data_IF_682364867488
#
_entry.id   IF_682364867488
#
_cell.length_a   1.000
_cell.length_b   1.000
_cell.length_c   1.000
_cell.angle_alpha   90.00
_cell.angle_beta   90.00
_cell.angle_gamma   90.00
#
_symmetry.space_group_name_H-M   'P 1'
#
loop_
_entity.id
_entity.type
_entity.pdbx_description
1 polymer ?
#
# COMPACT_ATOMS: atom_id res chain seq x y z
N UNK A 1 52.75 -6.46 15.23
CA UNK A 1 52.12 -7.41 14.13
C UNK A 1 50.96 -8.29 14.52
N UNK A 2 49.94 -7.99 13.86
CA UNK A 2 48.75 -9.47 13.56
C UNK A 2 48.04 -9.68 14.37
N UNK A 3 46.65 -9.22 14.50
CA UNK A 3 45.71 -9.90 14.44
C UNK A 3 44.24 -9.36 14.99
N UNK A 4 43.96 -8.16 13.93
CA UNK A 4 43.08 -8.77 13.19
C UNK A 4 42.30 -9.93 12.43
N UNK A 5 40.87 -9.77 13.20
CA UNK A 5 39.69 -10.44 12.48
C UNK A 5 38.57 -10.97 13.49
N UNK A 6 37.52 -10.66 12.61
CA UNK A 6 36.30 -11.59 12.81
C UNK A 6 34.99 -11.19 14.14
N UNK A 7 34.47 -10.09 13.74
CA UNK A 7 33.26 -9.76 14.56
C UNK A 7 32.54 -10.02 13.07
N UNK A 8 32.02 -10.77 12.86
CA UNK A 8 31.06 -11.05 11.20
C UNK A 8 29.88 -10.49 11.97
N UNK A 9 29.57 -9.64 10.75
CA UNK A 9 28.39 -8.94 10.10
C UNK A 9 27.38 -10.30 10.40
N UNK A 10 26.19 -10.35 11.52
CA UNK A 10 24.63 -10.89 10.87
C UNK A 10 24.05 -9.57 10.98
N UNK A 11 24.04 -8.82 9.48
CA UNK A 11 23.26 -7.95 9.02
C UNK A 11 22.15 -9.05 8.47
N UNK A 12 21.18 -9.07 9.44
CA UNK A 12 20.14 -9.73 8.72
C UNK A 12 19.37 -8.77 7.61
N UNK A 13 19.83 -8.59 6.58
CA UNK A 13 18.68 -7.77 5.17
C UNK A 13 17.78 -8.47 5.25
N UNK A 14 17.06 -7.37 6.09
CA UNK A 14 15.44 -7.15 5.11
C UNK A 14 15.81 -5.29 5.13
N UNK A 15 16.79 -5.20 4.68
CA UNK A 15 16.58 -3.29 4.00
C UNK A 15 15.68 -3.79 2.70
N UNK A 16 14.35 -3.11 2.73
CA UNK A 16 13.97 -2.68 1.68
C UNK A 16 15.18 -1.45 1.51
N UNK A 17 15.03 -1.60 -0.42
CA UNK A 17 17.03 -0.88 -1.08
C UNK A 17 16.66 0.85 -0.03
N UNK A 18 17.37 0.65 0.49
CA UNK A 18 17.69 2.19 0.89
C UNK A 18 19.64 1.84 1.21
N UNK A 19 19.60 2.48 -0.64
CA UNK A 19 21.02 2.10 -0.72
C UNK A 19 21.96 3.20 -0.07
N UNK A 20 22.34 2.92 0.77
CA UNK A 20 24.13 3.73 1.38
C UNK A 20 24.84 4.84 0.12
N UNK A 21 24.09 5.20 -0.97
CA UNK A 21 24.96 5.79 -1.87
C UNK A 21 24.23 7.38 -1.67
N UNK A 22 24.86 7.82 -1.10
CA UNK A 22 24.69 9.37 -0.84
C UNK A 22 25.06 9.87 -2.20
N UNK A 23 24.36 9.84 -3.52
CA UNK A 23 23.75 10.58 -4.01
C UNK A 23 22.72 11.37 -4.42
N UNK A 24 22.61 12.32 -3.55
CA UNK A 24 21.12 13.01 -3.69
C UNK A 24 20.65 13.27 -5.24
N UNK A 25 20.30 12.47 -5.72
CA UNK A 25 19.39 12.78 -7.03
C UNK A 25 18.21 13.12 -6.56
N UNK A 26 18.32 15.08 -6.46
CA UNK A 26 16.71 15.53 -6.39
C UNK A 26 15.85 15.35 -8.05
N UNK A 27 14.59 15.51 -7.42
CA UNK A 27 14.03 15.59 -8.66
C UNK A 27 14.21 17.04 -9.18
N UNK A 28 15.05 17.30 -10.21
CA UNK A 28 14.72 18.74 -10.39
C UNK A 28 13.86 18.90 -11.09
N UNK A 29 13.06 20.54 -10.44
CA UNK A 29 12.34 21.35 -10.90
C UNK A 29 12.49 22.34 -11.83
N UNK A 30 11.31 23.25 -12.46
CA UNK A 30 11.47 23.62 -13.65
C UNK A 30 11.27 25.08 -13.24
N UNK A 31 12.00 26.64 -13.73
CA UNK A 31 11.02 27.37 -13.48
C UNK A 31 10.31 27.47 -14.20
N UNK A 32 8.98 28.48 -13.90
CA UNK A 32 7.70 28.67 -14.86
C UNK A 32 8.37 29.04 -16.25
N UNK A 33 9.13 29.76 -16.29
CA UNK A 33 9.48 30.55 -17.59
C UNK A 33 9.96 29.79 -18.55
N UNK A 34 10.62 28.23 -17.86
CA UNK A 34 11.02 27.06 -19.14
C UNK A 34 9.77 26.22 -19.37
N UNK A 35 8.93 26.11 -18.25
CA UNK A 35 7.68 25.51 -18.75
C UNK A 35 6.51 26.45 -19.34
N UNK A 36 6.19 27.53 -19.12
CA UNK A 36 5.75 28.47 -19.99
C UNK A 36 6.24 28.81 -21.66
N UNK A 37 7.67 28.56 -22.00
CA UNK A 37 8.20 28.48 -23.15
C UNK A 37 7.75 27.11 -23.87
N UNK A 38 8.16 26.23 -23.13
CA UNK A 38 7.61 24.62 -23.59
C UNK A 38 5.86 24.47 -24.30
N UNK A 39 5.21 25.25 -23.20
CA UNK A 39 4.05 25.50 -23.64
C UNK A 39 3.61 26.14 -25.04
N UNK A 40 4.59 27.35 -25.01
CA UNK A 40 4.53 28.19 -26.23
C UNK A 40 4.94 27.62 -27.58
N UNK A 41 6.10 26.40 -27.17
CA UNK A 41 6.75 25.71 -28.85
C UNK A 41 5.73 24.59 -28.79
N UNK A 42 5.08 24.22 -27.99
CA UNK A 42 4.20 22.87 -28.56
C UNK A 42 2.83 23.50 -29.08
N UNK A 43 2.47 25.02 -28.72
CA UNK A 43 1.39 25.28 -29.92
C UNK A 43 2.14 25.17 -31.44
N UNK A 44 2.72 25.36 -31.71
CA UNK A 44 3.78 25.58 -33.07
C UNK A 44 4.33 24.29 -33.31
N UNK A 45 3.86 23.31 -32.22
CA UNK A 45 4.41 21.14 -32.66
C UNK A 45 3.03 20.78 -33.52
N UNK A 46 3.22 19.59 -34.25
CA UNK A 46 1.98 19.03 -34.88
C UNK A 46 1.58 18.25 -33.74
N UNK A 47 0.93 18.67 -32.99
CA UNK A 47 -0.22 18.52 -32.39
C UNK A 47 -1.83 18.16 -33.04
N UNK A 48 -2.61 17.83 -32.19
CA UNK A 48 -4.12 17.66 -32.38
C UNK A 48 -4.77 19.04 -31.89
N UNK A 49 -5.68 19.21 -32.88
CA UNK A 49 -6.05 20.56 -32.32
C UNK A 49 -6.99 21.14 -31.36
N UNK A 50 -7.44 19.63 -30.73
CA UNK A 50 -8.31 19.92 -29.67
C UNK A 50 -7.17 20.07 -28.33
N UNK A 51 -6.26 19.56 -28.52
CA UNK A 51 -5.00 19.35 -27.72
C UNK A 51 -4.55 20.52 -27.93
N UNK A 52 -4.17 21.81 -28.63
CA UNK A 52 -3.66 22.71 -29.33
C UNK A 52 -4.87 23.89 -28.39
N UNK A 53 -6.26 23.82 -28.96
CA UNK A 53 -6.87 24.46 -27.99
C UNK A 53 -6.98 24.50 -26.53
N UNK A 54 -6.22 23.51 -26.07
CA UNK A 54 -6.74 23.29 -24.60
C UNK A 54 -5.65 23.77 -24.17
N UNK A 55 -4.49 23.30 -24.17
CA UNK A 55 -3.22 24.49 -24.19
C UNK A 55 -2.93 25.80 -24.37
N UNK A 56 -3.78 26.71 -25.10
CA UNK A 56 -3.96 27.64 -25.40
C UNK A 56 -4.79 28.28 -24.11
N UNK A 57 -5.65 27.36 -23.63
CA UNK A 57 -6.99 28.18 -22.33
C UNK A 57 -5.67 27.82 -21.12
N UNK A 58 -4.48 27.40 -21.18
CA UNK A 58 -3.63 27.35 -19.85
C UNK A 58 -3.35 28.41 -18.77
N UNK A 59 -2.87 29.57 -19.60
CA UNK A 59 -2.46 30.94 -19.02
C UNK A 59 -3.48 31.47 -18.36
N UNK A 60 -4.90 31.60 -19.14
CA UNK A 60 -6.09 31.65 -18.26
C UNK A 60 -6.93 30.79 -17.69
N UNK A 61 -6.69 29.56 -17.42
CA UNK A 61 -6.89 28.81 -16.28
C UNK A 61 -5.82 29.23 -15.03
N UNK A 62 -4.85 29.55 -15.10
CA UNK A 62 -3.66 29.51 -13.86
C UNK A 62 -3.85 31.19 -13.86
N UNK A 63 -3.90 32.34 -14.11
CA UNK A 63 -4.71 33.64 -14.05
C UNK A 63 -5.93 33.76 -13.41
N UNK A 64 -7.22 33.00 -13.57
CA UNK A 64 -8.17 32.93 -12.69
C UNK A 64 -8.72 32.95 -11.46
N UNK A 65 -9.33 33.71 -11.22
CA UNK A 65 -9.50 34.20 -9.36
C UNK A 65 -9.99 32.57 -8.62
N UNK A 66 -10.36 31.80 -9.38
CA UNK A 66 -10.87 30.63 -8.23
C UNK A 66 -9.69 30.31 -7.93
N UNK A 67 -8.41 30.08 -9.06
CA UNK A 67 -7.95 28.81 -8.94
C UNK A 67 -6.46 29.37 -7.39
N UNK A 68 -6.57 28.10 -6.75
CA UNK A 68 -5.69 28.80 -5.25
C UNK A 68 -4.05 28.64 -5.52
N UNK A 69 -3.85 29.70 -4.78
CA UNK A 69 -2.29 29.73 -4.85
C UNK A 69 -1.09 28.60 -5.12
N UNK A 70 -1.68 27.51 -3.82
CA UNK A 70 -1.00 26.32 -3.94
C UNK A 70 -1.41 25.47 -5.11
N UNK A 71 -2.83 25.57 -5.92
CA UNK A 71 -2.66 24.94 -6.86
C UNK A 71 -1.91 25.34 -8.66
N UNK A 72 -1.79 26.80 -8.39
CA UNK A 72 -1.10 27.09 -9.23
C UNK A 72 0.15 26.39 -9.23
N UNK A 73 1.05 26.67 -8.03
CA UNK A 73 2.02 25.86 -7.63
C UNK A 73 2.20 24.53 -8.00
N UNK A 74 1.33 23.93 -7.47
CA UNK A 74 1.21 22.37 -8.08
C UNK A 74 1.06 22.03 -9.07
N UNK A 75 0.72 22.68 -9.93
CA UNK A 75 0.77 22.80 -11.19
C UNK A 75 2.24 22.78 -12.05
N UNK A 76 3.04 23.93 -11.62
CA UNK A 76 4.45 23.85 -12.10
C UNK A 76 5.27 23.05 -11.33
N UNK A 77 5.12 22.87 -10.49
CA UNK A 77 6.16 21.54 -9.23
C UNK A 77 5.91 20.46 -10.28
N UNK A 78 4.61 19.88 -10.60
CA UNK A 78 4.67 18.79 -11.28
C UNK A 78 5.61 18.62 -12.90
N UNK A 79 5.98 19.45 -13.31
CA UNK A 79 7.35 19.24 -14.06
C UNK A 79 8.68 18.53 -13.50
N UNK A 80 9.12 17.64 -13.66
CA UNK A 80 10.25 17.36 -13.10
C UNK A 80 10.82 16.43 -13.96
N UNK A 81 12.38 16.11 -13.83
CA UNK A 81 13.40 15.26 -14.23
C UNK A 81 14.58 14.90 -13.18
N UNK A 82 14.10 13.62 -13.49
CA UNK A 82 15.12 12.55 -11.91
C UNK A 82 15.37 11.44 -11.91
N UNK A 83 15.98 10.24 -11.66
CA UNK A 83 16.04 9.12 -12.12
C UNK A 83 15.13 8.42 -12.19
N UNK A 84 14.63 7.58 -13.26
CA UNK A 84 13.97 6.90 -13.50
C UNK A 84 13.77 5.38 -12.87
N UNK A 85 13.36 5.85 -11.51
CA UNK A 85 13.26 4.86 -10.29
C UNK A 85 11.63 5.55 -10.01
N UNK A 86 11.08 5.52 -10.67
CA UNK A 86 9.48 6.11 -10.54
C UNK A 86 8.68 5.13 -9.20
N UNK A 87 9.03 4.34 -9.11
CA UNK A 87 8.12 3.31 -7.52
C UNK A 87 9.05 3.20 -6.57
N UNK A 88 10.03 3.75 -6.52
CA UNK A 88 11.21 3.52 -5.29
C UNK A 88 11.24 5.31 -5.06
N UNK A 89 11.18 5.90 -5.93
CA UNK A 89 11.12 7.34 -5.06
C UNK A 89 9.66 8.21 -5.24
N UNK A 90 9.30 8.35 -3.68
CA UNK A 90 8.59 8.92 -3.27
C UNK A 90 8.07 10.26 -3.65
N UNK A 91 9.38 11.14 -4.47
CA UNK A 91 8.89 12.41 -5.04
C UNK A 91 8.44 12.19 -6.16
N UNK A 92 8.32 11.43 -7.29
CA UNK A 92 7.36 11.42 -8.34
C UNK A 92 6.27 11.01 -7.74
N UNK A 93 5.38 10.27 -6.78
CA UNK A 93 4.43 10.53 -5.91
C UNK A 93 3.97 11.90 -5.70
N UNK A 94 4.64 12.67 -5.42
CA UNK A 94 4.53 13.78 -4.69
C UNK A 94 4.40 15.08 -5.80
N UNK A 95 5.08 14.76 -6.80
CA UNK A 95 4.67 15.55 -7.91
C UNK A 95 3.22 15.25 -9.34
N UNK A 96 3.29 13.86 -8.98
CA UNK A 96 1.99 13.15 -9.80
C UNK A 96 0.82 13.77 -8.47
N UNK A 97 1.20 13.89 -7.70
CA UNK A 97 -0.42 14.42 -6.82
C UNK A 97 -0.41 15.50 -6.57
N UNK A 98 0.65 16.90 -7.09
CA UNK A 98 0.45 18.12 -7.40
C UNK A 98 0.18 18.29 -8.98
N UNK A 99 0.05 17.51 -9.44
CA UNK A 99 -0.83 17.44 -10.81
C UNK A 99 -2.04 17.11 -10.95
N UNK A 100 -2.52 16.29 -10.21
CA UNK A 100 -3.77 16.03 -9.97
C UNK A 100 -4.91 17.21 -8.90
N UNK A 101 -3.79 17.72 -7.59
CA UNK A 101 -3.82 18.72 -6.70
C UNK A 101 -4.76 19.74 -8.22
N UNK A 102 -3.41 20.45 -8.74
CA UNK A 102 -3.41 21.59 -9.48
C UNK A 102 -4.87 21.18 -10.73
N UNK A 103 -5.56 20.05 -10.73
CA UNK A 103 -6.93 20.13 -11.90
C UNK A 103 -7.67 20.28 -11.28
N UNK A 104 -8.04 20.70 -9.57
CA UNK A 104 -8.88 21.38 -9.18
C UNK A 104 -10.35 19.60 -8.92
N UNK A 105 -9.73 18.74 -9.06
CA UNK A 105 -10.97 17.77 -9.46
C UNK A 105 -11.45 17.37 -8.05
N UNK A 106 -12.63 17.28 -7.99
CA UNK A 106 -13.24 16.80 -6.49
C UNK A 106 -13.89 15.73 -6.40
N UNK A 107 -14.19 14.96 -5.48
CA UNK A 107 -15.17 13.66 -5.27
C UNK A 107 -16.45 13.98 -6.01
N UNK A 108 -16.86 15.46 -5.60
CA UNK A 108 -18.10 15.36 -6.33
C UNK A 108 -18.70 16.55 -7.75
N UNK A 109 -17.10 16.99 -7.75
CA UNK A 109 -18.05 17.81 -8.85
C UNK A 109 -16.35 17.90 -9.66
N UNK A 110 -16.70 17.47 -11.32
CA UNK A 110 -15.63 18.29 -12.63
C UNK A 110 -15.08 19.50 -12.02
N UNK A 111 -13.36 19.14 -12.80
CA UNK A 111 -13.00 20.26 -12.91
C UNK A 111 -13.29 21.16 -14.98
N UNK A 112 -13.44 22.27 -14.48
CA UNK A 112 -13.54 22.95 -16.18
C UNK A 112 -12.19 22.63 -16.63
N UNK A 113 -11.33 22.14 -16.37
CA UNK A 113 -9.92 21.98 -17.13
C UNK A 113 -9.12 20.78 -16.36
N UNK A 114 -9.39 19.41 -16.63
CA UNK A 114 -9.13 18.00 -16.30
C UNK A 114 -7.66 18.05 -16.91
N UNK A 115 -6.91 17.67 -15.95
CA UNK A 115 -5.74 17.04 -16.45
C UNK A 115 -5.07 16.12 -16.37
N UNK A 116 -3.62 15.09 -16.61
CA UNK A 116 -3.36 14.00 -17.10
C UNK A 116 -1.93 14.11 -16.34
N UNK A 117 -1.37 13.41 -15.76
CA UNK A 117 -0.12 13.03 -15.05
C UNK A 117 0.64 12.10 -16.01
N UNK A 118 1.55 12.69 -16.97
CA UNK A 118 2.61 11.98 -18.23
C UNK A 118 3.64 12.06 -17.39
N UNK A 119 4.71 10.54 -17.22
CA UNK A 119 5.62 10.38 -17.41
C UNK A 119 6.32 9.34 -18.15
N UNK A 120 7.59 9.10 -18.35
CA UNK A 120 8.17 8.54 -18.91
C UNK A 120 9.99 8.75 -19.09
N UNK A 121 10.39 7.52 -19.07
CA UNK A 121 12.00 7.37 -19.37
C UNK A 121 12.96 7.19 -20.56
N UNK A 122 13.96 7.33 -20.72
CA UNK A 122 15.02 7.27 -21.80
C UNK A 122 15.55 5.82 -21.86
N UNK A 123 15.07 5.60 -22.95
CA UNK A 123 15.51 4.08 -23.41
C UNK A 123 16.54 3.13 -22.44
N UNK A 124 17.61 4.05 -22.15
CA UNK A 124 18.45 3.32 -20.77
C UNK A 124 17.72 3.34 -19.53
N UNK A 125 16.53 3.72 -19.15
CA UNK A 125 15.68 3.47 -17.90
C UNK A 125 16.92 4.03 -16.79
N UNK A 126 17.42 5.44 -17.39
CA UNK A 126 17.96 6.74 -16.15
C UNK A 126 17.67 7.11 -15.96
N UNK A 127 17.07 8.12 -16.66
CA UNK A 127 16.60 9.64 -16.85
C UNK A 127 14.59 9.27 -16.85
N UNK A 128 14.28 9.79 -15.71
CA UNK A 128 12.79 9.85 -16.06
C UNK A 128 12.27 11.26 -15.90
N UNK A 129 11.32 11.10 -16.98
CA UNK A 129 10.64 13.10 -17.46
C UNK A 129 9.50 13.11 -16.49
N UNK A 130 8.68 13.56 -15.99
CA UNK A 130 7.27 13.75 -16.02
C UNK A 130 6.22 15.31 -16.27
N UNK A 131 5.30 15.32 -16.34
CA UNK A 131 4.20 16.53 -17.30
C UNK A 131 3.00 16.41 -17.07
N UNK A 132 2.50 17.54 -16.41
CA UNK A 132 1.22 18.08 -16.19
C UNK A 132 0.68 18.10 -17.78
N UNK A 133 -0.67 17.83 -18.30
CA UNK A 133 -0.90 18.12 -19.49
C UNK A 133 -2.57 18.19 -19.19
N UNK A 134 -3.32 19.00 -20.39
CA UNK A 134 -4.65 18.68 -20.18
C UNK A 134 -5.07 17.59 -20.86
N UNK A 135 -6.64 16.67 -20.31
CA UNK A 135 -6.75 15.71 -20.33
C UNK A 135 -7.14 15.39 -22.03
N UNK A 136 -7.27 16.53 -23.03
CA UNK A 136 -7.58 15.91 -24.12
C UNK A 136 -5.94 16.13 -25.06
N UNK A 137 -5.09 16.17 -24.53
CA UNK A 137 -3.79 15.85 -25.23
C UNK A 137 -3.28 14.73 -24.69
N UNK A 138 -4.09 13.94 -24.38
CA UNK A 138 -3.51 12.41 -23.69
C UNK A 138 -2.74 11.46 -25.27
N UNK A 139 -3.69 11.65 -26.19
CA UNK A 139 -3.20 11.06 -27.51
C UNK A 139 -1.88 11.56 -28.04
N UNK A 140 -1.47 12.59 -27.70
CA UNK A 140 -0.08 13.52 -28.40
C UNK A 140 0.66 13.62 -27.06
N UNK A 141 0.50 13.06 -26.11
CA UNK A 141 1.54 12.75 -24.94
C UNK A 141 2.77 12.44 -25.03
N UNK A 142 3.10 11.50 -25.54
CA UNK A 142 4.33 10.99 -26.31
C UNK A 142 5.18 12.10 -27.18
N UNK A 143 4.32 12.86 -27.94
CA UNK A 143 4.94 14.09 -28.69
C UNK A 143 5.49 15.08 -28.10
N UNK A 144 4.70 15.58 -26.77
CA UNK A 144 5.19 16.59 -25.85
C UNK A 144 5.99 16.29 -24.99
N UNK A 145 5.76 14.54 -24.26
CA UNK A 145 7.03 14.76 -23.89
C UNK A 145 8.29 14.39 -24.23
N UNK A 146 8.40 14.08 -25.33
CA UNK A 146 9.69 13.70 -25.88
C UNK A 146 10.04 15.53 -26.72
N UNK A 147 8.92 16.69 -26.99
CA UNK A 147 9.79 17.89 -26.87
C UNK A 147 9.63 18.37 -25.73
N UNK A 148 9.39 17.56 -24.53
CA UNK A 148 9.57 18.46 -23.08
C UNK A 148 11.38 17.86 -22.84
N UNK A 149 11.35 16.51 -23.25
CA UNK A 149 12.88 16.32 -23.03
C UNK A 149 14.04 17.11 -24.01
N UNK A 150 13.82 17.40 -25.03
CA UNK A 150 14.43 17.61 -26.06
C UNK A 150 14.76 19.34 -26.18
N UNK A 151 14.09 19.82 -25.12
CA UNK A 151 14.09 21.71 -24.73
C UNK A 151 15.20 21.37 -23.36
N UNK A 152 15.10 20.03 -22.58
CA UNK A 152 15.79 19.95 -21.35
C UNK A 152 17.38 19.40 -21.44
N UNK A 153 17.44 18.85 -22.44
CA UNK A 153 18.82 18.27 -23.25
C UNK A 153 19.97 19.30 -23.42
N UNK A 154 20.73 19.37 -22.01
CA UNK A 154 21.92 19.97 -22.51
C UNK A 154 22.90 19.84 -23.52
N UNK A 155 22.63 19.16 -24.43
CA UNK A 155 24.29 18.14 -25.08
C UNK A 155 23.50 17.55 -26.44
N UNK A 156 22.28 17.97 -26.84
CA UNK A 156 21.25 17.53 -28.20
C UNK A 156 21.75 15.76 -28.01
N UNK A 157 22.07 14.78 -27.29
CA UNK A 157 22.05 13.83 -27.75
C UNK A 157 20.35 13.41 -27.42
N UNK A 158 19.78 13.47 -28.65
CA UNK A 158 18.02 13.46 -28.88
C UNK A 158 18.29 11.49 -28.55
N UNK A 159 17.47 10.88 -27.43
CA UNK A 159 17.68 9.90 -27.01
C UNK A 159 15.83 9.33 -27.37
N UNK A 160 15.37 8.83 -27.76
CA UNK A 160 14.23 8.84 -27.79
C UNK A 160 13.79 7.69 -26.61
N UNK A 161 12.04 8.19 -25.99
CA UNK A 161 11.74 8.48 -24.51
C UNK A 161 11.30 6.34 -24.63
N UNK A 162 11.24 5.66 -23.44
CA UNK A 162 10.88 4.59 -23.29
C UNK A 162 9.20 4.74 -23.54
N UNK A 163 8.13 3.26 -23.44
CA UNK A 163 7.01 3.27 -23.16
C UNK A 163 6.57 5.32 -22.17
N UNK A 164 5.26 5.69 -22.71
CA UNK A 164 5.20 6.40 -22.11
C UNK A 164 3.69 6.29 -21.58
N UNK A 165 3.42 6.69 -20.06
CA UNK A 165 2.32 6.32 -19.47
C UNK A 165 1.67 7.31 -19.13
N UNK A 166 0.42 7.66 -18.64
CA UNK A 166 -0.15 9.04 -18.81
C UNK A 166 -1.89 8.52 -17.65
N UNK A 167 -1.62 8.97 -17.02
CA UNK A 167 -2.55 9.14 -15.76
C UNK A 167 -3.82 10.05 -15.60
N UNK A 168 -4.80 9.61 -15.94
CA UNK A 168 -6.23 10.58 -15.52
C UNK A 168 -6.18 11.14 -14.24
N UNK A 169 -6.22 12.70 -14.40
CA UNK A 169 -6.84 12.45 -12.75
C UNK A 169 -8.56 12.82 -12.39
N UNK A 170 -9.31 12.36 -13.27
CA UNK A 170 -10.54 11.68 -13.19
C UNK A 170 -10.46 10.95 -14.19
N UNK A 171 -10.94 9.18 -13.46
CA UNK A 171 -11.17 7.82 -14.12
C UNK A 171 -12.57 8.04 -14.80
N UNK A 172 -12.56 7.33 -15.78
CA UNK A 172 -13.28 7.51 -16.96
C UNK A 172 -15.03 6.56 -16.62
N UNK A 173 -14.78 5.84 -16.06
CA UNK A 173 -15.69 4.98 -15.05
C UNK A 173 -15.79 5.63 -13.45
N UNK A 174 -17.05 5.76 -13.08
CA UNK A 174 -16.96 6.18 -11.51
C UNK A 174 -17.31 5.02 -10.98
N UNK A 175 -17.22 4.73 -9.38
CA UNK A 175 -17.48 3.81 -8.71
C UNK A 175 -19.10 3.33 -8.85
N UNK A 176 -20.19 4.38 -8.97
CA UNK A 176 -21.75 4.09 -9.15
C UNK A 176 -21.69 3.16 -10.18
N UNK A 177 -20.76 3.22 -11.24
CA UNK A 177 -21.03 2.82 -12.40
C UNK A 177 -20.67 1.30 -12.32
N UNK A 178 -20.01 0.64 -11.44
CA UNK A 178 -19.56 -0.84 -10.99
C UNK A 178 -20.37 -1.24 -10.53
N UNK A 179 -20.92 -2.84 -10.84
CA UNK A 179 -22.00 -3.57 -10.31
C UNK A 179 -21.43 -4.07 -9.13
N UNK A 180 -19.93 -4.29 -9.06
CA UNK A 180 -19.25 -5.05 -8.33
C UNK A 180 -18.95 -4.20 -6.86
N UNK A 181 -19.22 -2.72 -7.04
CA UNK A 181 -19.27 -2.20 -6.01
C UNK A 181 -20.62 -1.78 -5.63
N UNK A 182 -21.29 -2.10 -6.23
CA UNK A 182 -22.94 -1.57 -5.80
C UNK A 182 -23.60 -3.09 -5.33
N UNK A 183 -22.70 -4.22 -5.40
CA UNK A 183 -23.33 -5.26 -4.81
C UNK A 183 -22.73 -5.45 -3.60
N UNK A 184 -21.26 -5.08 -3.43
CA UNK A 184 -20.91 -4.82 -1.48
C UNK A 184 -21.02 -4.04 -1.07
N UNK A 185 -21.56 -2.66 -1.77
CA UNK A 185 -22.19 -1.57 -0.75
C UNK A 185 -23.89 -2.31 -0.51
N UNK A 186 -24.44 -2.99 -1.45
CA UNK A 186 -25.88 -3.50 -1.04
C UNK A 186 -25.49 -4.42 0.26
N UNK A 187 -24.65 -5.77 0.23
CA UNK A 187 -24.21 -6.56 1.20
C UNK A 187 -24.14 -6.29 2.74
N UNK A 188 -22.99 -4.96 2.37
CA UNK A 188 -22.45 -4.70 3.75
C UNK A 188 -24.01 -3.68 4.51
N UNK A 189 -24.82 -2.87 4.28
CA UNK A 189 -25.96 -2.21 4.36
C UNK A 189 -26.67 -3.51 4.99
N UNK A 190 -26.71 -4.51 3.99
CA UNK A 190 -28.01 -4.95 4.32
C UNK A 190 -27.33 -6.34 5.95
N UNK A 191 -25.91 -6.65 6.15
CA UNK A 191 -25.18 -6.64 6.98
C UNK A 191 -25.82 -6.04 8.37
N UNK A 192 -25.19 -4.69 8.14
CA UNK A 192 -25.33 -3.74 9.45
C UNK A 192 -27.44 -3.33 9.67
N UNK A 193 -27.88 -3.60 8.91
CA UNK A 193 -29.29 -3.41 8.90
C UNK A 193 -29.73 -5.14 10.36
N UNK A 194 -29.13 -5.69 9.37
CA UNK A 194 -29.31 -6.78 10.18
C UNK A 194 -28.86 -7.34 11.54
N UNK A 195 -27.30 -6.79 11.99
CA UNK A 195 -26.99 -6.26 13.42
C UNK A 195 -27.57 -5.29 13.89
N UNK A 196 -27.88 -4.21 13.56
CA UNK A 196 -28.75 -3.45 14.01
C UNK A 196 -29.99 -3.80 14.92
N UNK A 197 -31.13 -4.77 13.33
CA UNK A 197 -32.37 -5.70 13.96
C UNK A 197 -32.42 -6.52 14.95
N UNK A 198 -31.30 -7.22 14.64
CA UNK A 198 -30.69 -7.90 16.16
C UNK A 198 -30.28 -7.33 17.45
N UNK A 199 -30.01 -6.34 17.20
CA UNK A 199 -29.54 -5.50 18.48
C UNK A 199 -30.27 -5.11 19.00
N UNK A 200 -31.73 -4.53 18.61
CA UNK A 200 -32.76 -3.93 18.70
C UNK A 200 -33.91 -5.02 19.37
N UNK A 201 -33.64 -5.81 18.65
CA UNK A 201 -34.34 -7.49 19.15
C UNK A 201 -34.00 -7.82 20.42
N UNK A 202 -32.82 -7.87 20.89
CA UNK A 202 -32.21 -8.29 22.09
C UNK A 202 -31.95 -7.35 23.09
N UNK A 203 -32.23 -5.99 22.64
CA UNK A 203 -32.81 -5.12 24.09
C UNK A 203 -33.84 -4.97 24.40
N UNK A 204 -34.87 -5.28 23.85
CA UNK A 204 -36.39 -4.79 24.04
C UNK A 204 -36.71 -6.40 24.17
N UNK A 205 -36.53 -7.68 23.57
CA UNK A 205 -36.84 -8.64 24.20
C UNK A 205 -36.58 -9.34 25.25
N UNK A 206 -35.21 -8.97 25.24
CA UNK A 206 -33.99 -9.78 25.96
C UNK A 206 -34.02 -11.35 25.84
N UNK A 207 -33.94 -11.96 24.82
CA UNK A 207 -34.42 -13.19 25.12
C UNK A 207 -33.62 -14.46 25.57
N UNK A 208 -33.52 -15.57 26.32
CA UNK A 208 -33.36 -16.44 26.73
C UNK A 208 -33.00 -17.32 25.61
N UNK A 209 -30.94 -17.69 25.57
CA UNK A 209 -31.11 -18.52 24.06
C UNK A 209 -30.67 -19.56 24.24
N UNK A 210 -32.26 -20.71 24.40
CA UNK A 210 -32.14 -22.23 24.75
C UNK A 210 -32.02 -23.17 23.31
N UNK A 211 -31.96 -22.17 22.01
CA UNK A 211 -31.81 -22.94 20.86
C UNK A 211 -30.43 -22.45 20.22
N UNK A 212 -30.02 -23.22 19.71
CA UNK A 212 -28.83 -23.07 18.69
C UNK A 212 -28.58 -21.89 17.40
N UNK A 213 -29.99 -21.90 16.80
CA UNK A 213 -30.02 -20.41 15.72
C UNK A 213 -29.98 -19.20 17.19
N UNK A 214 -30.61 -19.69 18.23
CA UNK A 214 -30.94 -18.02 18.56
C UNK A 214 -29.58 -17.92 19.29
N UNK A 215 -28.65 -18.79 19.83
CA UNK A 215 -27.51 -18.96 20.07
C UNK A 215 -26.71 -17.88 18.94
N UNK A 216 -26.68 -18.43 18.16
CA UNK A 216 -25.52 -17.93 16.55
C UNK A 216 -26.42 -16.42 16.23
N UNK A 217 -27.66 -16.03 16.00
CA UNK A 217 -28.12 -14.95 15.89
C UNK A 217 -27.98 -13.87 16.98
N UNK A 218 -27.63 -14.45 18.38
CA UNK A 218 -27.43 -13.37 19.06
C UNK A 218 -26.07 -13.31 19.75
N UNK A 219 -25.17 -13.95 19.06
CA UNK A 219 -23.43 -13.58 18.79
C UNK A 219 -23.52 -12.22 17.86
N UNK A 220 -24.35 -11.96 17.00
CA UNK A 220 -24.49 -10.57 16.21
C UNK A 220 -24.83 -9.47 16.82
N UNK A 221 -25.40 -10.11 17.78
CA UNK A 221 -26.10 -8.60 18.80
C UNK A 221 -24.72 -8.06 19.08
N UNK A 222 -25.01 -6.66 18.69
CA UNK A 222 -24.06 -5.36 19.19
C UNK A 222 -23.67 -5.30 20.78
N UNK A 223 -25.04 -5.27 21.38
CA UNK A 223 -24.73 -5.19 22.88
C UNK A 223 -24.30 -6.37 23.56
N UNK A 224 -24.10 -7.90 23.11
CA UNK A 224 -23.59 -8.78 24.03
C UNK A 224 -22.24 -8.71 23.30
N UNK A 225 -21.87 -8.28 22.23
CA UNK A 225 -20.42 -8.52 21.35
C UNK A 225 -19.88 -7.35 22.05
N UNK A 226 -20.45 -6.03 22.39
CA UNK A 226 -19.33 -4.93 23.37
C UNK A 226 -19.22 -5.63 24.42
N UNK A 227 -20.40 -5.87 25.28
CA UNK A 227 -20.05 -6.33 26.79
C UNK A 227 -19.33 -7.46 26.80
N UNK A 228 -18.82 -8.18 25.70
CA UNK A 228 -18.30 -9.43 25.58
C UNK A 228 -16.29 -8.76 25.33
N UNK A 229 -16.39 -8.01 24.39
CA UNK A 229 -15.02 -7.20 24.44
C UNK A 229 -14.26 -6.34 25.51
N UNK A 230 -15.43 -5.78 26.57
CA UNK A 230 -14.89 -5.68 27.77
C UNK A 230 -14.72 -6.20 28.58
N UNK A 231 -15.50 -7.41 28.71
CA UNK A 231 -15.05 -8.24 29.71
C UNK A 231 -13.96 -9.12 29.89
N UNK A 232 -13.37 -8.51 30.88
CA UNK A 232 -11.76 -9.02 31.10
C UNK A 232 -11.75 -10.74 31.55
N UNK A 233 -10.77 -11.46 30.50
CA UNK A 233 -10.76 -12.96 30.90
C UNK A 233 -11.09 -13.00 32.22
N UNK A 234 -12.06 -14.34 32.82
CA UNK A 234 -11.76 -15.08 33.70
C UNK A 234 -10.55 -15.64 34.26
N UNK A 235 -9.96 -16.06 35.86
CA UNK A 235 -9.43 -16.69 36.00
C UNK A 235 -8.69 -18.01 35.10
N UNK A 236 -10.10 -18.55 34.66
CA UNK A 236 -9.80 -19.95 33.95
C UNK A 236 -8.87 -19.99 32.91
N UNK A 237 -8.76 -19.21 32.11
CA UNK A 237 -8.05 -19.24 30.62
C UNK A 237 -6.43 -19.05 31.40
N UNK A 238 -5.94 -19.56 31.08
CA UNK A 238 -3.82 -19.46 31.68
C UNK A 238 -4.02 -17.52 31.11
N UNK A 239 -4.13 -16.96 30.99
CA UNK A 239 -3.46 -15.70 30.14
C UNK A 239 -3.00 -14.91 31.19
N UNK A 240 -1.46 -15.13 30.87
CA UNK A 240 -0.21 -14.23 31.51
C UNK A 240 -0.56 -12.80 31.34
N UNK A 241 -0.86 -11.81 32.08
CA UNK A 241 -1.17 -10.96 32.18
C UNK A 241 -0.51 -9.46 31.57
N UNK A 242 1.31 -10.08 31.68
CA UNK A 242 1.88 -9.04 31.20
C UNK A 242 2.25 -9.12 29.67
N UNK A 243 2.36 -10.12 28.91
CA UNK A 243 2.05 -10.28 27.53
C UNK A 243 0.75 -9.76 27.03
N UNK A 244 -0.10 -9.39 27.64
CA UNK A 244 -1.51 -8.83 27.01
C UNK A 244 -0.37 -7.17 26.99
N UNK A 245 -0.10 -7.27 28.23
CA UNK A 245 0.80 -5.50 28.21
C UNK A 245 1.44 -5.05 26.73
N UNK A 246 2.15 -6.13 26.90
CA UNK A 246 3.53 -6.14 25.37
C UNK A 246 2.88 -6.07 24.21
N UNK A 247 1.76 -6.92 23.99
CA UNK A 247 1.23 -6.65 22.96
C UNK A 247 0.54 -5.59 22.51
N UNK A 248 0.07 -4.83 23.53
CA UNK A 248 -0.50 -3.65 23.33
C UNK A 248 0.62 -2.14 22.69
N UNK A 249 1.82 -2.29 23.57
CA UNK A 249 2.70 -1.54 22.88
C UNK A 249 3.33 -1.89 21.83
N UNK A 250 3.25 -3.26 21.91
CA UNK A 250 3.50 -3.60 20.11
C UNK A 250 2.96 -3.10 18.95
N UNK A 251 1.52 -3.16 19.40
CA UNK A 251 0.32 -2.42 18.05
C UNK A 251 0.44 -1.52 18.39
N UNK A 252 0.90 -0.38 19.15
CA UNK A 252 1.14 0.96 19.15
C UNK A 252 2.04 0.99 18.04
N UNK A 253 3.61 0.57 18.82
CA UNK A 253 4.76 0.83 17.67
C UNK A 253 4.36 0.52 16.34
N UNK A 254 4.14 -0.73 16.19
CA UNK A 254 3.65 -1.31 14.65
C UNK A 254 2.88 0.06 13.86
N UNK A 255 1.88 0.15 14.72
CA UNK A 255 0.84 1.35 13.86
C UNK A 255 1.72 2.85 13.83
N UNK A 256 2.11 3.19 14.79
CA UNK A 256 3.53 4.46 14.10
C UNK A 256 4.16 4.50 13.24
N UNK A 257 5.00 3.47 13.19
CA UNK A 257 5.76 2.86 12.43
C UNK A 257 4.86 3.24 10.48
N UNK A 258 4.23 2.49 10.59
CA UNK A 258 3.35 2.95 9.24
C UNK A 258 2.95 4.07 9.19
N UNK A 259 2.40 4.66 9.91
CA UNK A 259 2.13 6.00 9.77
C UNK A 259 3.29 7.09 9.88
N UNK A 260 4.23 7.15 9.86
CA UNK A 260 5.55 7.43 9.41
C UNK A 260 6.26 7.27 8.13
N UNK A 261 6.00 5.80 7.56
CA UNK A 261 6.47 5.28 6.20
C UNK A 261 5.35 5.92 5.36
N UNK A 262 4.23 5.70 5.54
CA UNK A 262 2.84 6.33 4.89
C UNK A 262 3.17 8.28 4.50
N UNK A 263 3.45 8.57 5.11
CA UNK A 263 3.11 9.90 4.71
C UNK A 263 4.09 10.76 3.99
N UNK A 264 5.50 10.16 3.57
CA UNK A 264 6.17 10.83 2.99
C UNK A 264 6.11 10.69 1.45
N UNK A 265 5.28 10.34 0.75
CA UNK A 265 4.64 10.57 -0.08
C UNK A 265 3.81 11.82 0.05
N UNK A 266 3.47 12.29 0.99
CA UNK A 266 2.76 13.95 0.86
C UNK A 266 3.41 15.02 1.09
N UNK A 267 4.91 14.60 1.60
CA UNK A 267 5.82 15.74 1.55
C UNK A 267 6.72 16.06 1.05
N UNK A 268 6.38 17.82 1.27
CA UNK A 268 7.74 18.48 -0.36
C UNK A 268 9.19 18.04 0.29
N UNK A 269 9.31 18.00 1.51
CA UNK A 269 10.94 18.68 1.97
C UNK A 269 11.54 16.54 2.47
N UNK A 270 11.14 15.59 1.15
CA UNK A 270 10.64 14.52 1.71
C UNK A 270 13.06 14.11 2.25
N UNK A 271 13.85 14.80 1.79
CA UNK A 271 14.73 14.53 2.40
C UNK A 271 15.27 14.94 3.69
N UNK A 272 14.86 15.83 4.20
CA UNK A 272 15.12 16.45 5.39
C UNK A 272 14.08 15.78 6.15
N UNK A 273 13.05 15.11 5.95
CA UNK A 273 12.33 14.23 6.72
C UNK A 273 12.94 12.41 6.88
N UNK A 274 13.45 12.33 6.00
CA UNK A 274 14.57 11.18 5.97
C UNK A 274 15.71 11.20 6.61
N UNK A 275 16.58 12.21 6.66
CA UNK A 275 17.62 12.80 7.41
C UNK A 275 17.36 13.25 8.62
N UNK A 276 16.54 13.85 9.22
CA UNK A 276 15.80 14.08 10.37
C UNK A 276 15.45 12.23 11.00
N UNK A 277 14.52 11.69 10.29
CA UNK A 277 14.85 10.03 11.00
C UNK A 277 15.52 9.15 11.19
N UNK A 278 16.70 9.37 10.17
CA UNK A 278 18.19 8.68 10.21
C UNK A 278 18.41 9.26 11.93
N UNK A 279 18.68 10.51 11.53
CA UNK A 279 19.66 11.00 12.72
C UNK A 279 19.38 11.16 14.04
N UNK A 280 18.25 11.12 14.49
CA UNK A 280 18.13 11.16 15.85
C UNK A 280 17.63 9.38 16.29
N UNK A 281 18.02 9.41 17.51
CA UNK A 281 17.96 8.42 18.22
C UNK A 281 16.66 7.89 18.59
N UNK A 282 15.88 8.93 19.02
CA UNK A 282 14.62 8.41 19.30
C UNK A 282 13.72 8.39 18.10
N UNK A 283 14.26 8.65 16.86
CA UNK A 283 13.54 7.98 15.68
C UNK A 283 13.89 6.81 15.09
N UNK A 284 14.95 6.34 15.83
CA UNK A 284 15.40 4.71 15.27
C UNK A 284 13.91 3.76 15.91
N UNK A 285 13.39 4.10 16.63
CA UNK A 285 11.98 3.52 16.94
C UNK A 285 10.78 3.14 16.27
N UNK A 286 10.85 4.64 15.43
CA UNK A 286 10.04 4.42 14.45
C UNK A 286 10.61 3.82 12.93
N UNK A 287 12.27 4.38 12.42
CA UNK A 287 12.75 3.71 11.75
C UNK A 287 12.88 2.03 11.35
N UNK A 288 12.64 1.53 12.52
CA UNK A 288 13.22 0.17 12.85
C UNK A 288 12.02 -0.70 13.41
N UNK A 289 10.85 -0.04 13.05
CA UNK A 289 9.30 -0.08 13.09
C UNK A 289 9.20 -1.88 12.94
N UNK A 290 9.60 -2.17 11.62
CA UNK A 290 9.54 -3.76 11.14
C UNK A 290 9.93 -4.88 12.46
N UNK A 291 10.53 -4.20 13.05
CA UNK A 291 10.99 -5.39 14.78
C UNK A 291 10.13 -6.03 15.52
N UNK A 292 8.98 -4.59 15.22
CA UNK A 292 8.18 -5.16 16.20
C UNK A 292 7.15 -6.59 16.06
N UNK A 293 7.44 -6.46 14.81
CA UNK A 293 6.99 -8.17 14.30
C UNK A 293 7.38 -9.56 14.67
N UNK A 294 8.89 -9.20 15.14
CA UNK A 294 9.43 -10.07 15.89
C UNK A 294 8.67 -9.91 17.63
N UNK A 295 8.62 -9.38 17.89
CA UNK A 295 7.65 -9.15 19.12
C UNK A 295 6.51 -9.87 19.23
N UNK A 296 5.70 -9.91 18.36
CA UNK A 296 4.55 -10.43 17.99
C UNK A 296 4.92 -11.96 17.79
N UNK A 297 5.96 -12.37 16.91
CA UNK A 297 6.28 -13.64 17.21
C UNK A 297 6.68 -14.54 18.15
N UNK A 298 7.04 -13.79 18.83
CA UNK A 298 7.85 -14.38 20.08
C UNK A 298 6.80 -14.39 20.72
N UNK A 299 6.03 -13.43 21.44
CA UNK A 299 4.98 -13.28 22.10
C UNK A 299 3.88 -14.41 21.89
N UNK A 300 3.42 -14.83 20.59
CA UNK A 300 2.61 -15.89 19.92
C UNK A 300 3.29 -17.22 20.17
N UNK A 301 4.37 -17.46 20.22
CA UNK A 301 5.32 -18.44 20.43
C UNK A 301 5.34 -19.01 22.04
N UNK A 302 5.66 -18.25 22.51
CA UNK A 302 5.75 -18.34 24.05
C UNK A 302 4.38 -18.86 24.86
N UNK A 303 3.01 -18.27 24.08
CA UNK A 303 1.64 -18.69 24.72
C UNK A 303 1.55 -19.28 23.70
N UNK A 304 1.79 -19.98 22.68
CA UNK A 304 1.84 -21.43 21.39
C UNK A 304 2.22 -22.29 22.76
N UNK A 305 3.73 -22.19 23.30
CA UNK A 305 4.54 -23.28 23.79
C UNK A 305 3.70 -23.40 25.06
N UNK A 306 3.41 -22.42 25.89
CA UNK A 306 2.63 -22.53 26.88
C UNK A 306 1.15 -23.35 27.01
N UNK A 307 0.45 -22.78 26.51
CA UNK A 307 -1.10 -23.61 26.09
C UNK A 307 -0.61 -25.20 25.78
N UNK A 308 -0.01 -25.51 24.90
CA UNK A 308 0.79 -27.04 24.78
C UNK A 308 1.23 -27.83 25.66
N UNK A 309 2.03 -27.39 26.40
CA UNK A 309 2.50 -28.10 27.73
C UNK A 309 1.48 -28.34 28.89
N UNK A 310 0.72 -27.22 28.91
CA UNK A 310 -0.81 -26.88 29.81
C UNK A 310 -1.58 -28.25 29.22
N UNK A 311 -1.64 -28.22 28.33
CA UNK A 311 -2.32 -29.62 27.58
C UNK A 311 -2.53 -30.74 27.59
N UNK A 312 -0.82 -31.01 27.18
CA UNK A 312 -0.04 -31.63 27.81
C UNK A 312 0.06 -32.63 29.31
N UNK A 313 -0.14 -31.60 29.94
CA UNK A 313 0.29 -32.14 31.32
C UNK A 313 -1.42 -31.94 31.77
N UNK A 314 -2.40 -31.82 31.12
CA UNK A 314 -3.97 -32.23 31.88
C UNK A 314 -4.13 -33.39 30.93
N UNK A 315 -4.10 -33.63 29.78
CA UNK A 315 -4.92 -34.65 28.60
C UNK A 315 -3.28 -35.59 28.94
N UNK A 316 -3.59 -37.02 29.62
CA UNK A 316 -2.86 -38.05 29.08
C UNK A 316 -2.73 -38.53 27.65
N UNK A 317 -1.79 -38.52 26.92
CA UNK A 317 -1.55 -39.22 25.62
C UNK A 317 -1.61 -38.09 24.85
N UNK A 318 -1.75 -36.91 25.03
CA UNK A 318 -1.42 -35.79 23.62
C UNK A 318 0.26 -35.45 23.58
N UNK A 319 0.80 -36.42 22.73
CA UNK A 319 2.16 -36.25 22.33
C UNK A 319 2.24 -35.27 21.24
N UNK A 320 3.59 -35.06 21.25
CA UNK A 320 3.82 -33.95 20.16
C UNK A 320 3.61 -34.33 18.47
N UNK A 321 3.75 -35.62 18.41
CA UNK A 321 3.12 -36.73 17.08
C UNK A 321 1.76 -36.58 16.79
N UNK A 322 0.65 -36.08 17.73
CA UNK A 322 -0.35 -36.37 17.58
C UNK A 322 -1.04 -35.41 16.79
N UNK A 323 -1.09 -35.90 15.13
CA UNK A 323 -2.47 -35.57 14.13
C UNK A 323 -3.34 -34.36 14.59
N UNK A 324 -4.57 -35.32 15.41
CA UNK A 324 -5.86 -34.54 15.92
C UNK A 324 -5.55 -33.44 16.40
N UNK A 325 -4.42 -33.25 17.35
CA UNK A 325 -4.09 -31.98 18.11
C UNK A 325 -4.19 -31.18 17.26
N UNK A 326 -2.99 -31.24 16.53
CA UNK A 326 -2.31 -30.04 15.50
C UNK A 326 -3.24 -29.43 14.64
N UNK A 327 -4.14 -30.79 13.87
CA UNK A 327 -5.24 -30.30 13.13
C UNK A 327 -6.57 -29.42 14.00
N UNK A 328 -7.04 -30.14 14.81
CA UNK A 328 -7.79 -29.35 15.99
C UNK A 328 -7.15 -27.68 15.76
N UNK A 329 -5.81 -27.39 16.47
CA UNK A 329 -5.25 -26.06 16.32
C UNK A 329 -5.19 -24.97 15.50
N UNK A 330 -4.81 -26.08 14.18
CA UNK A 330 -4.74 -25.20 12.90
C UNK A 330 -5.94 -24.68 12.42
N UNK A 331 -7.08 -25.67 12.24
CA UNK A 331 -7.88 -25.28 11.85
C UNK A 331 -9.02 -24.17 13.21
N UNK A 332 -8.88 -24.22 14.33
CA UNK A 332 -9.24 -22.99 15.05
C UNK A 332 -8.93 -21.75 14.53
N UNK A 333 -7.39 -21.90 14.62
CA UNK A 333 -6.46 -20.92 14.18
C UNK A 333 -6.96 -20.21 12.54
N UNK A 334 -7.24 -21.05 11.88
CA UNK A 334 -7.54 -20.73 10.39
C UNK A 334 -9.06 -19.75 10.52
N UNK A 335 -9.83 -20.72 11.54
CA UNK A 335 -11.48 -20.12 11.41
C UNK A 335 -11.63 -18.78 11.93
N UNK A 336 -10.61 -18.03 12.82
CA UNK A 336 -10.35 -17.06 13.56
C UNK A 336 -9.96 -16.13 13.26
N UNK A 337 -8.97 -16.27 11.58
CA UNK A 337 -8.16 -15.12 11.17
C UNK A 337 -8.30 -15.07 9.87
N UNK A 338 -9.27 -16.49 9.05
CA UNK A 338 -9.49 -15.82 7.96
C UNK A 338 -10.42 -14.99 7.24
N UNK A 339 -11.98 -15.19 8.22
CA UNK A 339 -12.95 -14.52 8.16
C UNK A 339 -12.24 -12.83 8.25
N UNK A 340 -11.57 -11.93 9.09
CA UNK A 340 -11.34 -11.25 9.03
C UNK A 340 -10.33 -10.73 7.77
N UNK A 341 -9.26 -12.03 7.66
CA UNK A 341 -8.58 -11.49 6.36
C UNK A 341 -9.46 -11.41 4.93
N UNK A 342 -10.25 -12.07 4.64
CA UNK A 342 -11.07 -12.26 3.84
C UNK A 342 -12.03 -10.93 3.50
N UNK A 343 -12.22 -10.43 4.78
CA UNK A 343 -12.90 -9.30 4.64
C UNK A 343 -12.32 -7.81 3.81
N UNK A 344 -10.88 -8.05 4.54
CA UNK A 344 -10.21 -6.74 4.08
C UNK A 344 -9.44 -6.49 3.08
N UNK A 345 -9.22 -7.89 2.44
CA UNK A 345 -9.13 -8.20 0.97
C UNK A 345 -10.52 -7.66 0.29
N UNK A 346 -11.45 -7.77 0.08
CA UNK A 346 -12.70 -7.75 -0.31
C UNK A 346 -12.93 -6.14 -0.18
N UNK A 347 -12.66 -5.69 0.95
CA UNK A 347 -12.70 -4.03 1.10
C UNK A 347 -11.85 -3.26 0.19
N UNK A 348 -10.58 -4.27 0.65
CA UNK A 348 -9.68 -3.41 -0.60
C UNK A 348 -9.92 -3.38 -2.16
N UNK A 349 -10.09 -4.34 -2.42
CA UNK A 349 -10.77 -4.95 -3.81
C UNK A 349 -12.13 -4.23 -4.75
N UNK A 350 -13.11 -4.23 -3.84
CA UNK A 350 -14.11 -3.46 -3.88
C UNK A 350 -14.72 -2.04 -3.64
N UNK A 351 -14.25 -1.91 -2.51
CA UNK A 351 -14.85 -0.27 -2.06
C UNK A 351 -13.40 0.57 -2.02
N UNK A 352 -12.05 0.22 -1.61
CA UNK A 352 -11.35 1.10 -1.44
C UNK A 352 -10.69 1.37 -2.99
N UNK A 353 -10.26 0.40 -3.64
CA UNK A 353 -9.82 0.91 -5.07
C UNK A 353 -10.44 1.69 -6.00
N UNK A 354 -12.11 1.37 -5.83
CA UNK A 354 -13.26 2.20 -6.79
C UNK A 354 -13.26 3.36 -6.46
N UNK A 355 -13.41 3.35 -5.23
CA UNK A 355 -13.91 4.77 -4.45
C UNK A 355 -13.08 5.85 -4.94
N UNK A 356 -11.72 5.55 -5.43
CA UNK A 356 -11.56 6.79 -5.55
C UNK A 356 -11.25 7.80 -6.89
N UNK A 357 -11.95 8.62 -7.34
CA UNK A 357 -12.79 9.71 -8.35
C UNK A 357 -11.01 9.46 -9.47
N UNK A 358 -10.08 9.80 -8.87
CA UNK A 358 -8.60 9.93 -9.66
C UNK A 358 -8.19 8.46 -9.68
N UNK A 359 -7.13 8.31 -11.02
CA UNK A 359 -6.16 7.55 -11.21
C UNK A 359 -5.50 7.38 -9.78
N UNK A 360 -4.98 5.76 -9.41
CA UNK A 360 -3.72 5.77 -8.43
C UNK A 360 -2.46 5.26 -9.13
N UNK A 361 -1.72 5.69 -8.46
CA UNK A 361 0.04 5.67 -8.47
C UNK A 361 0.75 5.34 -7.46
N UNK A 362 1.68 4.42 -7.48
CA UNK A 362 2.32 3.76 -8.48
C UNK A 362 1.28 2.15 -8.83
N UNK A 363 1.75 1.68 -10.14
CA UNK A 363 1.32 0.29 -10.49
C UNK A 363 1.00 -0.64 -9.46
N UNK A 364 1.89 -0.89 -8.19
CA UNK A 364 2.50 -1.72 -6.92
C UNK A 364 1.48 -0.86 -6.08
N UNK A 365 0.39 -0.08 -5.81
CA UNK A 365 -0.35 -0.13 -4.99
C UNK A 365 -1.59 -0.92 -4.67
N UNK A 366 -1.61 -1.22 -3.53
CA UNK A 366 -2.78 -1.97 -2.91
C UNK A 366 -4.06 -2.04 -4.18
N UNK A 367 -4.38 -0.47 -4.20
CA UNK A 367 -5.79 -0.35 -5.22
C UNK A 367 -5.73 -0.68 -6.50
N UNK A 368 -4.29 -1.40 -7.64
CA UNK A 368 -4.90 -1.66 -8.61
C UNK A 368 -4.42 -2.61 -8.63
N UNK A 369 -3.37 -3.50 -7.17
CA UNK A 369 -3.34 -4.77 -7.55
C UNK A 369 -4.26 -5.72 -6.62
N UNK A 370 -5.03 -6.03 -6.00
CA UNK A 370 -5.96 -5.87 -5.73
C UNK A 370 -7.47 -6.42 -6.14
N UNK A 371 -8.02 -5.36 -7.08
CA UNK A 371 -8.82 -6.16 -8.23
C UNK A 371 -8.07 -7.27 -9.35
N UNK A 372 -6.50 -7.30 -9.37
CA UNK A 372 -6.57 -8.35 -10.42
C UNK A 372 -6.01 -9.69 -9.88
N UNK A 373 -5.66 -9.29 -8.35
CA UNK A 373 -5.17 -10.96 -7.39
C UNK A 373 -5.69 -11.40 -6.15
N UNK A 374 -6.97 -10.58 -6.22
CA UNK A 374 -7.47 -10.79 -4.71
C UNK A 374 -7.84 -12.42 -4.58
N UNK A 375 -8.42 -13.37 -5.47
CA UNK A 375 -8.40 -14.55 -5.29
C UNK A 375 -6.78 -14.76 -5.47
N UNK A 376 -5.93 -15.16 -5.40
CA UNK A 376 -4.73 -15.40 -5.31
C UNK A 376 -4.32 -14.98 -3.97
N UNK A 377 -4.92 -13.98 -3.11
CA UNK A 377 -4.46 -13.88 -1.89
C UNK A 377 -5.22 -14.33 -0.86
N UNK A 378 -6.50 -14.89 -1.08
CA UNK A 378 -7.36 -15.77 -0.28
C UNK A 378 -6.92 -16.68 -0.03
N UNK A 379 -6.50 -17.16 -1.23
CA UNK A 379 -6.39 -19.05 -0.83
C UNK A 379 -4.36 -18.74 -0.98
N UNK A 380 -3.81 -17.40 -0.29
CA UNK A 380 -2.24 -17.34 -0.44
C UNK A 380 -1.55 -18.02 -1.73
N UNK A 381 -2.33 -18.15 -2.48
CA UNK A 381 -1.44 -18.20 -3.98
C UNK A 381 -0.57 -17.50 -4.45
N UNK A 382 -0.61 -16.08 -3.94
CA UNK A 382 0.19 -14.99 -3.73
C UNK A 382 1.62 -15.39 -3.49
N UNK A 383 1.85 -16.68 -2.22
CA UNK A 383 3.48 -16.91 -2.15
C UNK A 383 4.07 -17.40 -3.75
N UNK A 384 3.21 -18.08 -4.84
CA UNK A 384 3.87 -18.32 -5.97
C UNK A 384 4.17 -17.53 -7.28
N UNK A 385 2.68 -16.21 -7.14
CA UNK A 385 2.91 -15.32 -8.17
C UNK A 385 3.38 -13.94 -8.21
N UNK A 386 4.38 -13.69 -6.87
CA UNK A 386 5.18 -12.88 -6.99
C UNK A 386 4.35 -10.89 -6.57
N UNK A 387 2.90 -10.97 -7.15
CA UNK A 387 2.31 -10.12 -7.15
C UNK A 387 1.26 -10.08 -5.36
N UNK A 388 1.77 -9.26 -4.52
CA UNK A 388 0.80 -8.84 -3.14
C UNK A 388 0.03 -8.35 -3.31
N UNK A 389 -1.03 -8.12 -3.07
CA UNK A 389 -2.28 -7.33 -3.33
C UNK A 389 -2.37 -6.42 -2.12
N UNK A 390 -1.93 -6.70 -0.77
CA UNK A 390 -1.64 -6.24 0.29
C UNK A 390 0.00 -6.07 0.77
N UNK A 391 0.63 -4.70 0.93
CA UNK A 391 1.95 -4.24 0.88
C UNK A 391 2.24 -5.16 2.14
N UNK A 392 1.61 -4.96 3.08
CA UNK A 392 1.70 -5.67 4.14
C UNK A 392 1.89 -7.87 4.29
N UNK A 393 1.48 -8.08 3.46
CA UNK A 393 1.69 -9.35 3.02
C UNK A 393 2.55 -10.11 3.14
N UNK A 394 3.84 -9.27 2.90
CA UNK A 394 5.02 -9.82 2.82
C UNK A 394 5.52 -10.35 3.24
N UNK A 395 5.40 -11.00 4.61
CA UNK A 395 5.99 -11.72 5.33
C UNK A 395 5.54 -13.45 5.12
N UNK A 396 4.12 -13.83 5.07
CA UNK A 396 3.68 -14.88 4.28
C UNK A 396 4.63 -15.02 2.88
N UNK A 397 4.57 -13.82 2.20
CA UNK A 397 5.03 -14.42 0.95
C UNK A 397 6.86 -14.48 0.94
N UNK A 398 7.32 -13.91 1.84
CA UNK A 398 8.66 -14.30 1.70
C UNK A 398 9.31 -15.50 2.68
N UNK A 399 8.84 -16.05 3.71
CA UNK A 399 9.06 -17.35 4.41
C UNK A 399 8.53 -18.45 3.54
N UNK A 400 7.16 -17.74 2.35
CA UNK A 400 7.05 -19.26 1.50
C UNK A 400 8.58 -19.07 0.25
N UNK A 401 9.07 -17.69 0.01
CA UNK A 401 10.02 -18.22 -0.77
C UNK A 401 11.38 -18.95 -0.33
N UNK A 402 11.39 -18.52 0.64
CA UNK A 402 12.63 -18.84 1.74
C UNK A 402 12.73 -20.48 1.70
N UNK A 403 11.13 -21.44 2.25
CA UNK A 403 11.10 -22.66 2.33
C UNK A 403 11.38 -23.14 0.88
N UNK A 404 10.84 -22.50 -0.34
CA UNK A 404 10.17 -23.07 -1.76
C UNK A 404 12.04 -22.82 -1.96
N UNK A 405 12.32 -21.88 -1.90
CA UNK A 405 14.17 -21.78 -2.35
C UNK A 405 15.28 -23.02 -1.46
N UNK A 406 15.12 -22.94 -0.15
CA UNK A 406 15.21 -24.42 0.38
C UNK A 406 15.16 -25.79 -0.11
N UNK A 407 14.07 -26.05 -0.63
CA UNK A 407 13.47 -26.99 -1.18
C UNK A 407 13.73 -27.67 -2.64
N UNK A 408 14.34 -26.07 -3.44
CA UNK A 408 14.30 -26.49 -4.58
C UNK A 408 16.21 -26.63 -4.54
N UNK A 409 17.04 -25.82 -3.85
CA UNK A 409 18.09 -26.44 -3.58
C UNK A 409 18.56 -27.99 -3.13
N UNK A 410 17.60 -28.85 -2.36
CA UNK A 410 18.02 -29.81 -1.68
C UNK A 410 17.54 -30.65 -2.54
N UNK A 411 16.54 -30.25 -3.84
CA UNK A 411 16.10 -31.37 -4.87
C UNK A 411 17.52 -31.00 -6.24
N UNK A 412 17.90 -29.92 -6.16
CA UNK A 412 18.98 -29.56 -7.06
C UNK A 412 20.73 -30.04 -6.48
N UNK A 413 20.53 -30.84 -5.30
CA UNK A 413 22.04 -31.10 -4.91
C UNK A 413 22.28 -32.50 -5.20
N UNK A 414 23.33 -32.81 -6.12
CA UNK A 414 23.89 -34.20 -6.12
C UNK A 414 24.19 -34.89 -5.06
N UNK A 415 23.67 -36.33 -5.01
CA UNK A 415 23.48 -36.93 -3.55
C UNK A 415 24.69 -37.61 -3.32
N UNK A 416 24.89 -36.65 -2.05
CA UNK A 416 26.24 -37.02 -0.90
C UNK A 416 25.58 -38.53 -0.65
N UNK A 417 25.52 -39.68 -1.27
CA UNK A 417 25.93 -41.23 -0.74
C UNK A 417 26.65 -41.23 0.80
N UNK A 418 26.10 -41.36 1.37
CA UNK A 418 26.92 -41.86 2.77
C UNK A 418 27.58 -43.02 2.18
N UNK A 419 29.11 -43.96 2.25
CA UNK A 419 29.79 -44.50 2.28
C UNK A 419 30.33 -44.13 3.79
#
# INVERSE_FOLDING_TARGET
MLAKERYAKLRITFFAVYNNSTRTFALTHFDNDVINEFFNTALQYKISEVCRSSINKIPRFLSSRNVLEEEREGFYYSFTKGNADFVGDDRWLFSFKSCFRASGDTPYARSEYPLDFCYGADTDMKTGYAICLPQPCEDDATQLLQLWTDLNVKNGSHKPLSEVECLESRKKTQWNALSSTLVDICINQTYIALIAFITVFDCVRRPKTKSIVMRALMAFSGRRTVKRLYKVPSKSKITIRCLMGLRVISMIWVFTGHAFAWVQGYIKNINEYREDISSNFFAQFISNFTLSVNTFFLLSAALTSYSWFSAAKKLEGVSWRSYGYWLRFYRHRLVRLWPAYIYIIIFATFRSSVHSTSSVWPDTDPHIQCPKHWLENIFFINCFTHTPCLGWTWLPTNKCKYILEKRTRKITAPGRRIG
#
